data_IF_446637577704
#
_entry.id   IF_446637577704
#
_cell.length_a   1.000
_cell.length_b   1.000
_cell.length_c   1.000
_cell.angle_alpha   90.00
_cell.angle_beta   90.00
_cell.angle_gamma   90.00
#
_symmetry.space_group_name_H-M   'P 1'
#
loop_
_entity.id
_entity.type
_entity.pdbx_description
1 polymer ?
#
# COMPACT_ATOMS: atom_id res chain seq x y z
N UNK A 1 8.10 31.24 -52.81
CA UNK A 1 7.29 30.68 -53.05
C UNK A 1 7.17 29.48 -51.68
N UNK A 2 6.48 29.17 -50.69
CA UNK A 2 6.37 28.16 -49.73
C UNK A 2 6.47 26.97 -49.77
N UNK A 3 7.34 26.14 -49.57
CA UNK A 3 7.18 24.59 -49.25
C UNK A 3 7.85 23.82 -48.28
N UNK A 4 7.44 24.56 -46.81
CA UNK A 4 8.44 23.72 -45.74
C UNK A 4 7.61 22.43 -45.73
N UNK A 5 8.56 21.27 -46.30
CA UNK A 5 8.05 19.85 -46.07
C UNK A 5 9.00 19.30 -45.23
N UNK A 6 9.00 19.19 -43.78
CA UNK A 6 9.68 18.30 -42.77
C UNK A 6 8.94 17.58 -42.07
N UNK A 7 7.81 16.22 -42.32
CA UNK A 7 7.67 15.49 -41.82
C UNK A 7 7.80 13.84 -41.95
N UNK A 8 8.86 13.29 -41.31
CA UNK A 8 8.34 12.14 -40.30
C UNK A 8 9.14 12.62 -38.63
N UNK A 9 8.34 13.57 -38.07
CA UNK A 9 8.70 12.96 -36.46
C UNK A 9 8.00 11.87 -35.90
N UNK A 10 8.55 10.79 -36.31
CA UNK A 10 8.54 9.57 -36.24
C UNK A 10 8.72 9.74 -34.52
N UNK A 11 7.90 10.35 -33.48
CA UNK A 11 8.46 10.58 -32.20
C UNK A 11 7.05 8.80 -31.33
N UNK A 12 7.92 7.77 -31.08
CA UNK A 12 7.86 6.22 -30.21
C UNK A 12 6.29 6.70 -29.43
N UNK A 13 6.36 6.21 -29.51
CA UNK A 13 4.65 5.48 -28.50
C UNK A 13 5.84 5.29 -27.14
N UNK A 14 6.12 6.45 -26.24
CA UNK A 14 5.89 5.70 -25.17
C UNK A 14 4.50 5.29 -24.61
N UNK A 15 4.23 4.19 -24.60
CA UNK A 15 3.24 3.67 -23.67
C UNK A 15 4.29 3.62 -22.53
N UNK A 16 3.61 4.29 -21.25
CA UNK A 16 3.96 4.04 -19.68
C UNK A 16 2.90 3.36 -19.45
N UNK A 17 3.18 1.51 -19.35
CA UNK A 17 2.66 1.11 -18.97
C UNK A 17 2.07 1.77 -17.59
N UNK A 18 0.89 1.91 -16.84
CA UNK A 18 0.33 2.28 -16.02
C UNK A 18 0.88 0.58 -15.09
N UNK A 19 1.99 0.18 -14.67
CA UNK A 19 1.96 -0.98 -13.66
C UNK A 19 0.54 -0.58 -12.76
N UNK A 20 -0.69 -1.04 -13.29
CA UNK A 20 -1.33 -1.19 -12.08
C UNK A 20 -1.08 -2.14 -10.93
N UNK A 21 -0.23 -1.62 -9.51
CA UNK A 21 -0.05 -2.17 -8.51
C UNK A 21 -1.38 -2.89 -8.19
N UNK A 22 -1.80 -4.16 -8.95
CA UNK A 22 -2.89 -4.72 -8.90
C UNK A 22 -2.40 -5.44 -7.12
N UNK A 23 -2.72 -5.33 -6.22
CA UNK A 23 -3.14 -6.03 -4.88
C UNK A 23 -2.78 -7.14 -5.07
N UNK A 24 -1.80 -7.74 -4.75
CA UNK A 24 -1.57 -9.19 -4.41
C UNK A 24 -2.37 -9.99 -3.56
N UNK A 25 -2.46 -8.93 -2.45
CA UNK A 25 -3.38 -9.41 -1.27
C UNK A 25 -4.67 -9.44 -1.49
N UNK A 26 -5.32 -10.48 -1.95
CA UNK A 26 -6.63 -10.81 -1.90
C UNK A 26 -7.41 -9.90 -0.55
N UNK A 27 -8.34 -9.50 -0.65
CA UNK A 27 -8.99 -8.93 0.59
C UNK A 27 -10.24 -9.59 1.36
N UNK A 28 -9.92 -10.54 0.66
CA UNK A 28 -10.85 -11.81 1.52
C UNK A 28 -9.91 -12.98 2.24
N UNK A 29 -8.55 -12.63 1.76
CA UNK A 29 -7.81 -13.73 2.73
C UNK A 29 -7.01 -13.17 3.41
N UNK A 30 -7.46 -11.70 4.20
CA UNK A 30 -7.05 -11.14 5.49
C UNK A 30 -7.60 -11.36 6.63
N UNK A 31 -7.04 -12.07 7.64
CA UNK A 31 -7.87 -12.70 8.94
C UNK A 31 -8.29 -11.40 9.91
N UNK A 32 -9.44 -12.08 10.26
CA UNK A 32 -10.42 -11.21 11.49
C UNK A 32 -9.30 -10.43 12.38
N UNK A 33 -8.25 -11.20 12.80
CA UNK A 33 -7.18 -10.77 13.42
C UNK A 33 -6.14 -9.35 12.94
N UNK A 34 -5.98 -9.72 11.91
CA UNK A 34 -5.24 -8.43 10.82
C UNK A 34 -6.39 -7.54 10.55
N UNK A 35 -7.38 -7.69 10.36
CA UNK A 35 -8.50 -7.29 10.24
C UNK A 35 -8.65 -5.92 11.05
N UNK A 36 -8.84 -6.39 12.23
CA UNK A 36 -8.67 -5.81 13.76
C UNK A 36 -7.66 -5.11 14.04
N UNK A 37 -6.53 -5.47 14.11
CA UNK A 37 -5.60 -4.77 14.44
C UNK A 37 -5.48 -3.32 13.24
N UNK A 38 -5.68 -4.21 12.50
CA UNK A 38 -5.59 -2.56 11.34
C UNK A 38 -6.70 -1.64 11.67
N UNK A 39 -7.54 -1.97 12.38
CA UNK A 39 -8.99 -1.05 12.42
C UNK A 39 -8.22 -0.20 13.76
N UNK A 40 -8.18 -1.19 14.64
CA UNK A 40 -7.49 -0.35 16.21
C UNK A 40 -6.35 0.41 15.86
N UNK A 41 -5.35 0.05 15.20
CA UNK A 41 -4.23 0.93 14.72
C UNK A 41 -4.99 2.18 13.80
N UNK A 42 -5.73 2.06 13.09
CA UNK A 42 -6.19 3.36 12.68
C UNK A 42 -7.04 4.61 13.73
N UNK A 43 -7.80 3.93 14.05
CA UNK A 43 -8.22 4.53 15.41
C UNK A 43 -7.43 5.17 16.07
N UNK A 44 -6.29 4.39 17.03
CA UNK A 44 -5.59 4.97 17.80
C UNK A 44 -4.71 6.38 16.98
N UNK A 45 -4.38 5.88 15.47
CA UNK A 45 -3.38 6.82 14.54
C UNK A 45 -4.48 7.94 14.78
N UNK A 46 -5.86 7.98 15.07
CA UNK A 46 -6.63 9.20 13.75
C UNK A 46 -7.08 9.06 12.46
N UNK A 47 -6.93 8.04 12.14
CA UNK A 47 -7.06 7.98 10.90
C UNK A 47 -7.96 7.57 10.21
N UNK A 48 -8.94 7.77 9.08
CA UNK A 48 -9.94 7.81 8.80
C UNK A 48 -10.47 6.01 9.00
N UNK A 49 -9.62 5.68 8.25
CA UNK A 49 -9.76 3.79 8.22
C UNK A 49 -8.33 3.62 7.79
N UNK A 50 -8.25 2.16 8.35
CA UNK A 50 -6.55 1.34 7.70
C UNK A 50 -6.57 1.16 6.58
N UNK A 51 -7.53 1.64 5.23
CA UNK A 51 -7.27 2.38 4.04
C UNK A 51 -7.18 3.32 3.80
N UNK A 52 -7.19 4.53 4.59
CA UNK A 52 -6.38 5.82 4.66
C UNK A 52 -5.23 5.79 4.30
N UNK A 53 -4.32 5.47 3.34
CA UNK A 53 -2.96 5.63 3.27
C UNK A 53 -2.33 6.57 3.25
N UNK A 54 -2.51 7.74 3.18
CA UNK A 54 -2.16 9.30 3.24
C UNK A 54 -1.82 9.18 4.58
N UNK A 55 -3.00 9.21 5.70
CA UNK A 55 -2.54 9.17 7.13
C UNK A 55 -1.76 7.57 7.84
N UNK A 56 -2.24 6.73 7.53
CA UNK A 56 -1.50 5.15 7.88
C UNK A 56 -0.34 5.06 7.62
N UNK A 57 0.25 5.70 6.01
CA UNK A 57 1.70 4.98 5.76
C UNK A 57 2.68 5.77 6.41
N UNK A 58 2.55 7.19 6.47
CA UNK A 58 3.54 8.01 7.32
C UNK A 58 3.24 8.21 9.17
N UNK A 59 2.37 7.70 9.38
CA UNK A 59 2.28 7.46 10.75
C UNK A 59 2.48 6.66 11.69
N UNK A 60 3.84 6.99 12.47
CA UNK A 60 4.25 5.90 13.58
C UNK A 60 3.35 5.27 14.48
N UNK A 61 2.37 6.42 15.15
CA UNK A 61 1.73 5.46 15.62
C UNK A 61 0.37 4.33 15.17
N UNK A 62 0.27 4.10 13.89
CA UNK A 62 -0.37 3.51 13.46
C UNK A 62 0.06 2.09 13.44
N UNK A 63 1.79 2.21 13.13
CA UNK A 63 2.38 1.08 12.59
C UNK A 63 3.14 0.04 13.99
N UNK A 64 3.07 0.97 14.98
CA UNK A 64 3.64 0.92 16.42
C UNK A 64 2.41 0.02 16.86
N UNK A 65 1.14 0.41 16.77
CA UNK A 65 -0.18 0.04 17.28
C UNK A 65 -0.43 -1.13 16.51
N UNK A 66 -0.28 -1.29 15.59
CA UNK A 66 -0.82 -2.67 14.95
C UNK A 66 0.32 -3.38 15.08
N UNK A 67 1.74 -2.99 14.69
CA UNK A 67 2.70 -4.39 15.37
C UNK A 67 2.50 -4.85 16.47
N UNK A 68 2.16 -4.13 17.66
CA UNK A 68 2.03 -4.64 19.26
C UNK A 68 0.77 -5.58 18.90
N UNK A 69 -0.33 -4.91 18.51
CA UNK A 69 -1.38 -5.92 18.05
C UNK A 69 -1.49 -7.27 17.23
N UNK A 70 -0.59 -7.39 16.30
CA UNK A 70 -0.04 -8.50 15.98
C UNK A 70 0.49 -9.57 16.55
N UNK A 71 1.80 -9.07 17.36
CA UNK A 71 2.26 -9.84 17.90
C UNK A 71 1.41 -10.41 19.77
N UNK A 72 0.60 -9.70 19.65
CA UNK A 72 0.09 -10.32 21.36
C UNK A 72 -1.02 -11.21 20.49
N UNK A 73 -1.96 -10.67 19.47
CA UNK A 73 -3.61 -11.63 19.24
C UNK A 73 -3.19 -11.92 17.96
N UNK A 74 -2.28 -12.02 17.14
CA UNK A 74 -2.45 -13.14 15.34
C UNK A 74 -1.34 -13.97 15.77
N UNK A 75 -1.06 -14.57 14.81
CA UNK A 75 -0.14 -15.39 13.76
C UNK A 75 0.81 -14.75 12.93
N UNK A 76 1.94 -15.23 12.70
CA UNK A 76 3.26 -15.11 12.17
C UNK A 76 2.75 -14.62 10.87
N UNK A 77 1.91 -15.51 10.05
CA UNK A 77 1.74 -15.47 8.81
C UNK A 77 0.37 -14.37 8.82
N UNK A 78 0.28 -13.67 9.56
CA UNK A 78 -0.75 -12.44 9.52
C UNK A 78 0.05 -11.35 9.77
N UNK A 79 1.34 -11.22 10.30
CA UNK A 79 2.39 -10.42 10.26
C UNK A 79 3.37 -10.26 9.08
N UNK A 80 3.47 -11.27 8.46
CA UNK A 80 3.82 -11.41 7.04
C UNK A 80 2.90 -10.57 6.24
N UNK A 81 1.73 -10.92 6.09
CA UNK A 81 0.70 -10.36 5.18
C UNK A 81 0.69 -8.79 5.59
N UNK A 82 0.47 -8.41 6.77
CA UNK A 82 0.56 -7.03 6.92
C UNK A 82 1.93 -6.62 6.44
N UNK A 83 2.93 -7.07 6.46
CA UNK A 83 4.61 -6.54 5.73
C UNK A 83 3.79 -6.26 4.46
N UNK A 84 3.14 -7.45 3.24
CA UNK A 84 3.15 -7.16 2.50
C UNK A 84 2.12 -6.17 1.65
N UNK A 85 1.44 -5.97 2.98
CA UNK A 85 0.47 -5.14 2.23
C UNK A 85 0.53 -3.94 2.68
N UNK A 86 1.83 -3.41 3.74
CA UNK A 86 2.10 -2.25 3.68
C UNK A 86 3.44 -2.05 2.29
N UNK A 87 3.77 -2.57 2.40
CA UNK A 87 4.79 -2.80 0.84
C UNK A 87 3.66 -2.03 -0.22
N UNK A 88 2.60 -2.66 -0.46
CA UNK A 88 1.64 -2.25 -1.50
C UNK A 88 1.03 -1.28 -1.47
N UNK A 89 0.60 -0.85 -0.43
CA UNK A 89 0.09 0.83 0.21
C UNK A 89 1.11 1.42 -0.17
N UNK A 90 2.02 1.68 0.61
CA UNK A 90 2.66 2.37 1.11
C UNK A 90 4.21 2.60 0.11
N UNK A 91 4.54 1.51 -0.69
CA UNK A 91 5.60 1.52 -1.20
C UNK A 91 7.06 1.49 -1.02
N UNK A 92 7.15 0.90 0.40
CA UNK A 92 7.83 0.48 1.55
C UNK A 92 7.91 -0.18 2.58
N UNK A 93 8.82 -1.40 2.56
CA UNK A 93 8.97 -1.90 3.52
C UNK A 93 8.36 -1.66 4.56
N UNK A 94 7.45 -2.01 5.62
CA UNK A 94 7.28 -1.72 6.81
C UNK A 94 8.15 -1.77 8.03
N UNK A 95 8.98 -1.11 8.85
CA UNK A 95 9.57 -0.73 9.69
C UNK A 95 9.40 -1.83 10.71
N UNK A 96 9.63 -3.02 10.41
CA UNK A 96 9.90 -4.53 11.42
C UNK A 96 8.35 -4.23 12.36
N UNK A 97 7.42 -4.90 11.35
CA UNK A 97 6.60 -5.96 11.96
C UNK A 97 7.14 -6.97 12.59
#
# INVERSE_FOLDING_TARGET
MKLSIFVPLAAFLSFVAAEASGSTVDPDKISNCLFRCLSEAASVAGCISAYDNKCTCPSPAFKDTLTICLKDACTPEDAQVAGELHVERCGTPAPQL
#
